data_IF_590849926513
#
_entry.id   IF_590849926513
#
_cell.length_a   1.000
_cell.length_b   1.000
_cell.length_c   1.000
_cell.angle_alpha   90.00
_cell.angle_beta   90.00
_cell.angle_gamma   90.00
#
_symmetry.space_group_name_H-M   'P 1'
#
loop_
_entity.id
_entity.type
_entity.pdbx_description
1 polymer ?
#
# COMPACT_ATOMS: atom_id res chain seq x y z
N UNK A 1 13.76 1.73 30.22
CA UNK A 1 14.88 1.87 29.42
C UNK A 1 14.65 3.51 28.22
N UNK A 2 15.11 4.29 29.47
CA UNK A 2 14.59 5.49 28.38
C UNK A 2 15.57 6.39 27.35
N UNK A 3 14.62 6.20 25.90
CA UNK A 3 15.32 6.46 25.24
C UNK A 3 16.32 7.36 25.01
N UNK A 4 17.35 7.30 24.17
CA UNK A 4 18.67 8.30 25.02
C UNK A 4 18.25 9.66 23.47
N UNK A 5 18.36 10.75 23.66
CA UNK A 5 18.22 11.98 23.01
C UNK A 5 18.55 11.69 21.35
N UNK A 6 19.60 11.05 20.73
CA UNK A 6 20.12 10.41 19.37
C UNK A 6 19.07 9.82 18.74
N UNK A 7 18.19 8.82 19.49
CA UNK A 7 17.45 8.27 18.63
C UNK A 7 16.24 9.04 18.24
N UNK A 8 15.75 10.21 19.09
CA UNK A 8 14.67 11.09 18.79
C UNK A 8 15.10 12.03 17.63
N UNK A 9 16.50 12.44 17.28
CA UNK A 9 16.79 13.14 16.31
C UNK A 9 16.99 11.88 15.11
N UNK A 10 17.57 10.95 15.35
CA UNK A 10 17.26 9.66 14.14
C UNK A 10 16.02 9.81 13.77
N UNK A 11 14.99 9.48 14.53
CA UNK A 11 13.95 9.23 14.20
C UNK A 11 12.91 10.74 13.37
N UNK A 12 13.64 11.71 13.84
CA UNK A 12 13.29 12.98 13.70
C UNK A 12 13.64 13.52 11.73
N UNK A 13 15.04 13.19 11.86
CA UNK A 13 15.49 12.85 10.45
C UNK A 13 15.07 12.14 9.04
N UNK A 14 14.98 10.52 9.96
CA UNK A 14 13.93 9.33 8.75
C UNK A 14 12.71 9.89 8.55
N UNK A 15 11.97 10.70 9.77
CA UNK A 15 10.21 10.78 9.29
C UNK A 15 10.35 12.09 8.13
N UNK A 16 11.31 13.00 7.75
CA UNK A 16 11.18 14.07 7.62
C UNK A 16 11.84 13.88 5.51
N UNK A 17 13.11 12.99 5.83
CA UNK A 17 13.13 12.03 4.27
C UNK A 17 12.01 11.14 4.11
N UNK A 18 11.75 10.70 4.71
CA UNK A 18 10.23 9.98 4.29
C UNK A 18 8.75 10.96 3.97
N UNK A 19 8.88 11.80 4.73
CA UNK A 19 7.77 12.75 4.34
C UNK A 19 8.19 13.34 2.85
N UNK A 20 9.20 13.47 2.62
CA UNK A 20 9.86 14.70 1.48
C UNK A 20 9.44 13.49 0.48
N UNK A 21 10.18 12.60 0.27
CA UNK A 21 10.11 11.45 -0.42
C UNK A 21 8.44 11.27 -1.12
N UNK A 22 7.82 10.73 0.18
CA UNK A 22 6.22 11.18 -0.47
C UNK A 22 5.78 12.06 -1.03
N UNK A 23 5.82 13.29 -0.54
CA UNK A 23 5.37 14.72 -1.16
C UNK A 23 6.21 14.77 -2.65
N UNK A 24 7.10 14.55 -2.84
CA UNK A 24 8.13 14.04 -4.13
C UNK A 24 7.43 13.34 -5.18
N UNK A 25 7.38 12.31 -4.81
CA UNK A 25 6.95 11.39 -5.24
C UNK A 25 5.10 11.57 -5.50
N UNK A 26 3.83 12.30 -4.76
CA UNK A 26 2.91 12.58 -5.53
C UNK A 26 3.43 14.07 -6.72
N UNK A 27 4.04 14.73 -6.53
CA UNK A 27 3.84 16.05 -7.15
C UNK A 27 4.44 15.82 -8.40
N UNK A 28 5.37 14.24 -8.73
CA UNK A 28 5.49 14.10 -9.83
C UNK A 28 4.43 13.32 -10.66
N UNK A 29 3.68 12.32 -9.60
CA UNK A 29 2.10 11.85 -10.05
C UNK A 29 1.36 12.82 -10.89
N UNK A 30 1.07 13.93 -10.20
CA UNK A 30 0.56 15.25 -10.29
C UNK A 30 1.09 15.82 -11.84
N UNK A 31 2.56 15.73 -11.95
CA UNK A 31 3.13 15.96 -13.32
C UNK A 31 2.48 14.97 -14.48
N UNK A 32 3.14 14.35 -13.95
CA UNK A 32 2.36 12.74 -15.53
C UNK A 32 0.62 13.04 -15.57
N UNK A 33 0.04 13.43 -14.64
CA UNK A 33 -1.54 13.44 -15.30
C UNK A 33 -1.56 15.05 -16.00
N UNK A 34 -0.90 15.97 -15.73
CA UNK A 34 -0.57 16.54 -16.31
C UNK A 34 -0.62 17.06 -18.06
N UNK A 35 0.30 16.17 -17.84
CA UNK A 35 1.25 15.79 -19.22
C UNK A 35 0.34 15.29 -19.83
N UNK A 36 -0.28 13.83 -19.23
CA UNK A 36 -1.57 12.85 -20.32
C UNK A 36 -2.57 13.53 -20.69
N UNK A 37 -3.30 14.62 -19.82
CA UNK A 37 -4.03 15.40 -19.91
C UNK A 37 -3.49 16.62 -20.72
N UNK A 38 -2.41 16.79 -20.99
CA UNK A 38 -2.20 17.72 -22.39
C UNK A 38 -2.10 17.54 -23.41
N UNK A 39 -1.28 15.92 -23.41
CA UNK A 39 -0.78 15.23 -24.56
C UNK A 39 -1.83 14.60 -25.56
N UNK A 40 -2.60 13.99 -24.35
CA UNK A 40 -4.51 12.90 -24.66
C UNK A 40 -5.43 14.02 -25.45
N UNK A 41 -6.00 14.58 -24.14
CA UNK A 41 -7.41 15.17 -24.20
C UNK A 41 -7.85 14.07 -23.09
N UNK A 42 -9.24 14.65 -23.54
CA UNK A 42 -10.15 13.74 -22.95
C UNK A 42 -10.62 12.36 -23.82
N UNK A 43 -9.91 11.62 -24.08
CA UNK A 43 -10.20 10.28 -25.26
C UNK A 43 -10.02 9.46 -24.13
N UNK A 44 -11.04 8.24 -24.58
CA UNK A 44 -11.12 7.08 -23.65
C UNK A 44 -9.76 6.10 -23.81
N UNK A 45 -8.72 6.44 -24.35
CA UNK A 45 -7.86 5.73 -24.30
C UNK A 45 -6.52 6.45 -22.85
N UNK A 46 -6.66 7.64 -22.20
CA UNK A 46 -6.54 8.29 -21.22
C UNK A 46 -7.15 7.74 -20.17
N UNK A 47 -8.74 7.69 -20.22
CA UNK A 47 -9.05 7.20 -19.01
C UNK A 47 -8.97 5.31 -18.65
N UNK A 48 -8.75 4.55 -19.60
CA UNK A 48 -8.37 3.44 -20.07
C UNK A 48 -6.78 3.59 -19.32
N UNK A 49 -6.24 4.32 -19.23
CA UNK A 49 -4.44 4.09 -18.35
C UNK A 49 -4.97 4.59 -17.12
N UNK A 50 -5.79 5.75 -17.19
CA UNK A 50 -5.68 6.19 -15.47
C UNK A 50 -6.84 4.72 -14.99
N UNK A 51 -7.35 4.29 -15.12
CA UNK A 51 -8.36 3.04 -14.91
C UNK A 51 -6.95 1.89 -14.53
N UNK A 52 -6.06 1.82 -15.48
CA UNK A 52 -5.09 0.54 -15.28
C UNK A 52 -4.43 1.02 -13.73
N UNK A 53 -4.29 2.15 -13.44
CA UNK A 53 -3.44 2.76 -12.03
C UNK A 53 -4.59 1.93 -11.05
N UNK A 54 -5.71 2.29 -10.90
CA UNK A 54 -6.58 1.90 -9.98
C UNK A 54 -6.06 0.74 -9.31
N UNK A 55 -6.12 -0.52 -10.04
CA UNK A 55 -5.61 -1.67 -9.19
C UNK A 55 -4.41 -1.92 -8.13
N UNK A 56 -3.52 -1.10 -9.02
CA UNK A 56 -2.06 -1.26 -8.16
C UNK A 56 -2.31 -0.15 -6.86
N UNK A 57 -3.23 0.98 -7.59
CA UNK A 57 -3.18 1.89 -6.32
C UNK A 57 -4.30 1.31 -4.95
N UNK A 58 -5.53 0.47 -5.03
CA UNK A 58 -6.43 -0.15 -4.52
C UNK A 58 -4.90 -1.10 -3.95
N UNK A 59 -4.34 -1.96 -4.12
CA UNK A 59 -3.61 -3.01 -3.51
C UNK A 59 -2.45 -2.77 -2.60
N UNK A 60 -1.76 -1.04 -3.09
CA UNK A 60 -0.88 -0.19 -2.26
C UNK A 60 -1.90 0.26 -0.90
N UNK A 61 -2.99 1.01 -1.05
CA UNK A 61 -3.68 0.92 0.21
C UNK A 61 -4.13 0.22 0.46
N UNK A 62 -4.58 -1.21 0.78
CA UNK A 62 -5.19 -2.01 1.30
C UNK A 62 -3.91 -3.03 2.23
N UNK A 63 -2.68 -2.71 1.71
CA UNK A 63 -1.82 -3.04 2.36
C UNK A 63 -0.77 -2.26 2.99
N UNK A 64 -0.69 -1.05 2.28
CA UNK A 64 0.61 -0.15 3.01
C UNK A 64 -0.78 1.17 4.20
N UNK A 65 -1.68 0.73 4.18
CA UNK A 65 -2.40 1.76 4.85
C UNK A 65 -2.24 0.81 6.11
N UNK A 66 -1.82 -0.36 6.07
CA UNK A 66 -1.66 -1.05 7.86
C UNK A 66 -2.72 -1.41 8.12
N UNK A 67 -3.89 -1.21 7.44
CA UNK A 67 -5.01 -2.43 8.21
C UNK A 67 -5.00 -3.56 7.84
N UNK A 68 -5.08 -4.15 7.22
CA UNK A 68 -4.65 -5.45 6.61
C UNK A 68 -3.34 -5.90 7.24
N UNK A 69 -2.49 -5.63 7.46
CA UNK A 69 -1.12 -5.68 8.40
C UNK A 69 -0.97 -5.40 9.85
N UNK A 70 -1.73 -4.35 10.54
CA UNK A 70 -2.03 -4.76 12.11
C UNK A 70 -3.01 -5.47 12.67
N UNK A 71 -4.00 -6.18 11.66
CA UNK A 71 -4.71 -7.18 11.81
C UNK A 71 -4.06 -8.92 11.24
N UNK A 72 -3.62 -8.60 10.30
CA UNK A 72 -3.19 -10.58 9.59
C UNK A 72 -1.45 -10.30 10.07
N UNK A 73 -0.90 -9.65 10.73
CA UNK A 73 0.94 -9.74 11.26
C UNK A 73 0.51 -10.88 12.72
N UNK A 74 -0.26 -10.06 13.81
CA UNK A 74 -0.44 -10.80 14.65
C UNK A 74 -1.06 -12.10 14.72
N UNK A 75 -2.40 -12.27 13.86
CA UNK A 75 -2.96 -13.58 13.78
C UNK A 75 -1.97 -14.36 12.66
N UNK A 76 -1.34 -14.66 11.89
CA UNK A 76 -0.34 -14.86 11.23
C UNK A 76 0.84 -15.42 12.03
N UNK A 77 1.52 -14.30 12.97
CA UNK A 77 2.52 -14.83 13.85
C UNK A 77 1.62 -16.03 14.72
N UNK A 78 0.84 -15.71 15.42
CA UNK A 78 0.45 -16.23 16.34
C UNK A 78 -0.07 -17.67 15.78
N UNK A 79 -0.45 -17.89 14.53
CA UNK A 79 -0.57 -19.46 13.83
C UNK A 79 1.10 -20.00 13.67
N UNK A 80 2.12 -19.42 13.23
CA UNK A 80 3.06 -19.52 13.34
C UNK A 80 3.65 -19.82 15.00
N UNK A 81 3.58 -19.32 15.88
CA UNK A 81 4.09 -19.73 16.97
C UNK A 81 3.77 -20.89 17.54
N UNK A 82 2.61 -21.37 17.22
CA UNK A 82 1.62 -22.41 17.41
C UNK A 82 2.28 -23.64 17.14
N UNK A 83 3.31 -23.49 15.82
CA UNK A 83 3.83 -24.65 15.39
C UNK A 83 2.46 -25.36 14.20
N UNK A 84 1.44 -24.51 13.91
CA UNK A 84 0.20 -24.58 13.28
C UNK A 84 0.61 -23.92 11.72
N UNK A 85 1.76 -23.76 10.89
CA UNK A 85 2.10 -23.03 9.68
C UNK A 85 0.51 -23.61 8.68
N UNK A 86 0.19 -24.95 8.69
CA UNK A 86 -0.81 -24.76 7.44
C UNK A 86 -1.84 -23.99 7.59
N UNK A 87 -2.38 -24.31 8.98
CA UNK A 87 -3.84 -23.31 9.33
C UNK A 87 -3.61 -21.75 8.72
N UNK A 88 -2.06 -21.01 9.58
CA UNK A 88 -1.90 -19.77 9.12
C UNK A 88 -1.88 -19.26 7.36
N UNK A 89 -1.54 -20.39 6.94
CA UNK A 89 -1.43 -20.30 5.36
C UNK A 89 -2.80 -20.14 4.71
N UNK A 90 -3.28 -21.05 5.13
CA UNK A 90 -5.15 -21.06 5.09
C UNK A 90 -5.88 -20.28 4.97
N UNK A 91 -5.73 -19.50 6.39
CA UNK A 91 -6.28 -18.05 6.67
C UNK A 91 -5.23 -17.03 5.91
N UNK A 92 -4.23 -16.66 5.14
CA UNK A 92 -3.45 -16.11 4.50
C UNK A 92 -4.40 -16.15 2.67
N UNK A 93 -4.28 -17.32 2.82
CA UNK A 93 -5.06 -17.78 1.33
C UNK A 93 -6.49 -17.30 1.46
N UNK A 94 -7.09 -17.28 2.33
CA UNK A 94 -8.65 -17.18 2.82
C UNK A 94 -8.96 -15.53 2.56
N UNK A 95 -7.95 -14.61 3.08
CA UNK A 95 -8.27 -13.48 3.20
C UNK A 95 -7.57 -12.81 1.67
N UNK A 96 -6.57 -13.69 1.47
CA UNK A 96 -5.58 -12.74 -0.66
C UNK A 96 -6.98 -13.45 -1.24
N UNK A 97 -7.28 -13.89 -1.20
CA UNK A 97 -8.69 -14.48 -2.18
C UNK A 97 -10.09 -13.70 -1.95
N UNK A 98 -10.28 -13.58 -0.96
CA UNK A 98 -11.46 -12.93 -0.72
C UNK A 98 -11.46 -11.44 -0.68
N UNK A 99 -10.14 -10.65 -0.77
CA UNK A 99 -9.92 -9.50 -1.19
C UNK A 99 -10.13 -9.42 -2.95
N UNK A 100 -8.83 -10.33 -3.06
CA UNK A 100 -9.01 -10.22 -4.61
C UNK A 100 -10.16 -10.54 -5.61
N UNK A 101 -11.35 -11.50 -4.84
CA UNK A 101 -12.57 -11.30 -5.72
C UNK A 101 -13.14 -10.32 -5.06
N UNK A 102 -13.28 -9.73 -3.99
CA UNK A 102 -13.83 -8.25 -3.98
C UNK A 102 -13.29 -7.67 -4.95
N UNK A 103 -12.25 -7.29 -4.91
CA UNK A 103 -11.41 -6.20 -5.75
C UNK A 103 -12.03 -6.62 -7.56
N UNK A 104 -11.96 -8.21 -7.91
CA UNK A 104 -12.34 -8.07 -9.17
C UNK A 104 -13.80 -7.93 -9.34
N UNK A 105 -14.76 -8.05 -8.65
CA UNK A 105 -15.98 -8.01 -8.29
C UNK A 105 -16.15 -5.98 -8.77
N UNK A 106 -15.45 -5.29 -7.94
CA UNK A 106 -16.03 -4.07 -7.45
C UNK A 106 -14.89 -3.26 -8.84
N UNK A 107 -14.02 -3.74 -9.52
CA UNK A 107 -13.84 -2.75 -10.70
C UNK A 107 -13.99 -3.40 -12.08
#
# INVERSE_FOLDING_TARGET
MPASRSVYEKVGIASLIMMASVFLSRLMGLFREMVIAWSGGANASVDAYQIAFVLPEILNHIVASGFLSVTFIPIFSKYLADDREADGWCVFSLILTGFGTLLLVLV
#
